data_IF_969535991925
#
_entry.id   IF_969535991925
#
_cell.length_a   1.000
_cell.length_b   1.000
_cell.length_c   1.000
_cell.angle_alpha   90.00
_cell.angle_beta   90.00
_cell.angle_gamma   90.00
#
_symmetry.space_group_name_H-M   'P 1'
#
loop_
_entity.id
_entity.type
_entity.pdbx_description
1 polymer ?
#
# COMPACT_ATOMS: atom_id res chain seq x y z
N UNK A 1 4.77 -41.53 -3.23
CA UNK A 1 4.43 -40.86 -4.53
C UNK A 1 3.66 -39.68 -3.88
N UNK A 2 3.83 -39.08 -3.54
CA UNK A 2 2.73 -37.59 -2.75
C UNK A 2 2.03 -36.79 -3.45
N UNK A 3 0.83 -37.26 -3.56
CA UNK A 3 0.58 -35.88 -4.65
C UNK A 3 -0.26 -34.74 -4.01
N UNK A 4 0.69 -33.97 -4.64
CA UNK A 4 0.45 -32.85 -4.22
C UNK A 4 -1.38 -32.36 -4.72
N UNK A 5 -2.38 -32.02 -4.24
CA UNK A 5 -3.48 -31.73 -4.18
C UNK A 5 -3.75 -30.39 -5.07
N UNK A 6 -3.90 -30.45 -6.06
CA UNK A 6 -3.66 -29.06 -6.87
C UNK A 6 -5.38 -28.31 -6.36
N UNK A 7 -4.83 -27.37 -5.42
CA UNK A 7 -5.97 -26.00 -5.04
C UNK A 7 -6.64 -25.49 -5.86
N UNK A 8 -8.17 -25.72 -6.24
CA UNK A 8 -9.30 -25.56 -7.28
C UNK A 8 -8.86 -23.78 -7.31
N UNK A 9 -8.82 -23.40 -8.19
CA UNK A 9 -8.88 -22.24 -8.79
C UNK A 9 -9.75 -21.34 -8.31
N UNK A 10 -9.17 -20.51 -7.12
CA UNK A 10 -10.19 -19.52 -5.98
C UNK A 10 -10.12 -18.39 -7.23
N UNK A 11 -11.55 -18.46 -8.08
CA UNK A 11 -12.41 -17.28 -8.55
C UNK A 11 -12.43 -15.98 -8.12
N UNK A 12 -12.49 -15.83 -6.85
CA UNK A 12 -12.54 -14.73 -6.32
C UNK A 12 -11.08 -13.86 -6.10
N UNK A 13 -11.13 -13.09 -7.26
CA UNK A 13 -9.48 -12.56 -6.74
C UNK A 13 -9.96 -10.67 -5.95
N UNK A 14 -8.99 -10.72 -5.16
CA UNK A 14 -9.00 -9.88 -3.68
C UNK A 14 -7.87 -8.85 -4.49
N UNK A 15 -8.45 -7.45 -4.48
CA UNK A 15 -7.40 -6.50 -4.39
C UNK A 15 -6.10 -6.81 -3.31
N UNK A 16 -6.27 -6.68 -2.33
CA UNK A 16 -5.04 -7.04 -1.44
C UNK A 16 -4.42 -8.09 -1.66
N UNK A 17 -4.63 -8.93 -2.81
CA UNK A 17 -3.72 -10.10 -3.59
C UNK A 17 -3.30 -9.56 -4.47
N UNK A 18 -3.68 -8.87 -5.23
CA UNK A 18 -3.14 -8.13 -6.87
C UNK A 18 -2.05 -7.29 -6.34
N UNK A 19 -2.25 -6.37 -4.83
CA UNK A 19 -1.27 -5.42 -4.46
C UNK A 19 -0.09 -6.20 -4.05
N UNK A 20 -0.12 -7.25 -3.84
CA UNK A 20 0.99 -8.50 -3.34
C UNK A 20 1.34 -8.53 -4.57
N UNK A 21 0.88 -9.22 -5.64
CA UNK A 21 1.74 -9.64 -7.04
C UNK A 21 2.46 -8.42 -7.38
N UNK A 22 1.55 -7.09 -7.92
CA UNK A 22 2.27 -5.55 -8.33
C UNK A 22 3.45 -5.53 -7.07
N UNK A 23 3.58 -5.80 -5.89
CA UNK A 23 5.06 -5.52 -4.92
C UNK A 23 5.53 -6.51 -4.77
N UNK A 24 5.86 -7.42 -5.44
CA UNK A 24 6.69 -8.76 -5.43
C UNK A 24 8.06 -8.53 -6.42
N UNK A 25 9.34 -7.98 -6.07
CA UNK A 25 10.36 -7.80 -7.14
C UNK A 25 10.95 -9.07 -7.76
N UNK A 26 10.43 -9.95 -6.92
CA UNK A 26 10.63 -11.73 -7.66
C UNK A 26 10.22 -11.59 -9.34
N UNK A 27 8.69 -10.77 -9.69
CA UNK A 27 8.75 -10.59 -10.82
C UNK A 27 9.51 -10.13 -11.97
N UNK A 28 10.67 -9.11 -11.24
CA UNK A 28 11.60 -8.16 -12.12
C UNK A 28 12.77 -8.89 -11.42
N UNK A 29 12.98 -10.32 -11.34
CA UNK A 29 14.30 -10.26 -11.06
C UNK A 29 15.38 -10.43 -10.22
N UNK A 30 14.35 -9.56 -8.61
CA UNK A 30 15.18 -9.49 -7.57
C UNK A 30 14.60 -10.54 -6.84
N UNK A 31 15.77 -11.14 -5.81
CA UNK A 31 15.85 -11.60 -4.52
C UNK A 31 15.54 -10.85 -3.36
N UNK A 32 14.38 -10.82 -2.37
CA UNK A 32 14.55 -9.88 -0.82
C UNK A 32 14.59 -10.46 0.06
N UNK A 33 15.45 -11.31 1.01
CA UNK A 33 15.67 -11.59 2.03
C UNK A 33 15.08 -11.03 3.36
N UNK A 34 15.08 -11.63 4.34
CA UNK A 34 15.13 -11.02 5.67
C UNK A 34 13.95 -9.93 6.04
N UNK A 35 12.20 -10.43 5.10
CA UNK A 35 11.12 -9.65 5.18
C UNK A 35 10.35 -9.79 6.41
N UNK A 36 10.93 -11.03 7.18
CA UNK A 36 10.69 -12.00 8.72
C UNK A 36 11.95 -11.77 9.44
N UNK A 37 11.57 -12.17 10.78
CA UNK A 37 13.15 -12.41 11.36
C UNK A 37 12.53 -13.27 12.66
N UNK A 38 12.97 -13.83 13.52
CA UNK A 38 13.28 -14.19 14.78
C UNK A 38 13.87 -13.46 15.58
N UNK A 39 13.06 -12.84 16.73
CA UNK A 39 14.18 -11.41 17.91
C UNK A 39 14.75 -12.55 18.72
N UNK A 40 13.83 -13.53 19.08
CA UNK A 40 14.53 -14.61 20.57
C UNK A 40 14.56 -16.06 19.44
N UNK A 41 15.68 -16.79 20.31
CA UNK A 41 15.87 -17.93 19.36
C UNK A 41 15.08 -19.11 20.09
N UNK A 42 14.49 -18.71 22.14
CA UNK A 42 13.80 -19.80 22.85
C UNK A 42 12.32 -19.55 21.98
N UNK A 43 11.71 -18.38 21.81
CA UNK A 43 10.62 -18.29 21.75
C UNK A 43 9.89 -19.03 20.34
N UNK A 44 11.02 -19.07 19.18
CA UNK A 44 11.14 -19.21 17.85
C UNK A 44 9.94 -18.78 16.95
N UNK A 45 9.54 -17.29 17.27
CA UNK A 45 8.39 -16.27 16.41
C UNK A 45 9.23 -15.69 15.59
N UNK A 46 8.47 -15.67 14.14
CA UNK A 46 8.74 -15.27 13.12
C UNK A 46 7.87 -13.81 13.14
N UNK A 47 8.50 -12.50 13.27
CA UNK A 47 8.05 -11.28 13.22
C UNK A 47 8.18 -10.64 11.86
N UNK A 48 7.45 -10.17 11.22
CA UNK A 48 7.92 -8.89 9.90
C UNK A 48 8.95 -7.82 10.11
N UNK A 49 9.72 -7.56 9.57
CA UNK A 49 10.93 -6.81 9.25
C UNK A 49 10.68 -5.42 9.08
N UNK A 50 10.33 -4.63 9.88
CA UNK A 50 9.67 -2.89 9.26
C UNK A 50 11.02 -2.07 9.58
N UNK A 51 12.18 -2.41 9.53
CA UNK A 51 13.48 -1.99 10.18
C UNK A 51 14.34 -2.11 10.81
N UNK A 52 13.94 -3.32 11.68
CA UNK A 52 14.74 -3.54 12.71
C UNK A 52 16.20 -4.42 12.28
N UNK A 53 16.32 -5.28 11.04
CA UNK A 53 17.14 -5.54 10.59
C UNK A 53 17.43 -5.06 9.41
N UNK A 54 18.32 -5.29 8.06
CA UNK A 54 18.62 -4.89 6.77
C UNK A 54 18.13 -5.96 5.86
N UNK A 55 17.38 -5.35 4.99
CA UNK A 55 16.59 -5.98 3.95
C UNK A 55 17.54 -6.34 2.79
N UNK A 56 18.31 -7.63 2.69
CA UNK A 56 18.93 -8.02 1.49
C UNK A 56 17.96 -7.75 -0.01
N UNK A 57 18.73 -7.63 -0.67
CA UNK A 57 18.07 -7.57 -2.51
C UNK A 57 19.19 -8.09 -3.14
N UNK A 58 19.15 -9.10 -3.75
CA UNK A 58 19.86 -9.36 -4.46
C UNK A 58 19.45 -10.01 -5.87
N UNK A 59 20.34 -10.19 -7.14
CA UNK A 59 19.85 -10.42 -8.64
C UNK A 59 19.54 -11.91 -8.73
N UNK A 60 18.41 -11.97 -8.91
CA UNK A 60 17.79 -13.49 -8.56
C UNK A 60 18.54 -14.23 -10.41
N UNK A 61 18.46 -15.07 -10.32
CA UNK A 61 19.22 -16.40 -11.57
C UNK A 61 18.06 -16.76 -12.56
N UNK A 62 16.83 -16.68 -12.48
CA UNK A 62 15.68 -16.38 -13.09
C UNK A 62 15.56 -15.77 -14.07
N UNK A 63 14.63 -16.11 -14.81
CA UNK A 63 14.09 -15.05 -16.21
C UNK A 63 13.20 -14.15 -15.48
N UNK A 64 13.50 -12.80 -16.00
CA UNK A 64 12.49 -12.50 -15.10
C UNK A 64 10.44 -12.12 -15.79
N UNK A 65 9.88 -11.79 -15.51
CA UNK A 65 8.29 -12.11 -15.97
C UNK A 65 8.08 -10.91 -16.77
N UNK A 66 8.53 -9.27 -16.19
CA UNK A 66 8.25 -8.00 -16.48
C UNK A 66 10.13 -7.45 -16.46
N UNK A 67 10.09 -6.35 -17.45
CA UNK A 67 11.14 -5.18 -16.88
C UNK A 67 11.59 -4.77 -15.32
N UNK A 68 12.31 -4.50 -14.95
CA UNK A 68 12.82 -3.60 -13.39
C UNK A 68 12.53 -1.95 -14.18
N UNK A 69 12.33 -2.03 -15.36
CA UNK A 69 11.36 -0.53 -15.52
C UNK A 69 9.98 -0.22 -15.70
N UNK A 70 9.33 -1.70 -16.28
CA UNK A 70 8.01 -1.77 -15.73
C UNK A 70 7.71 -1.66 -14.55
N UNK A 71 8.70 -2.80 -13.74
CA UNK A 71 8.04 -2.90 -12.19
C UNK A 71 7.96 -1.36 -11.39
N UNK A 72 9.14 -0.89 -11.39
CA UNK A 72 9.45 0.41 -10.69
C UNK A 72 8.72 1.15 -11.25
N UNK A 73 7.94 1.64 -12.52
CA UNK A 73 6.81 2.56 -12.88
C UNK A 73 5.32 1.84 -12.47
N UNK A 74 5.04 1.07 -12.28
CA UNK A 74 4.48 0.31 -10.90
C UNK A 74 4.18 1.06 -10.06
N UNK A 75 5.42 0.52 -9.24
CA UNK A 75 5.78 1.06 -7.63
C UNK A 75 5.83 2.55 -7.73
N UNK A 76 5.68 3.36 -8.37
CA UNK A 76 5.61 4.77 -8.31
C UNK A 76 4.31 5.23 -8.86
N UNK A 77 3.66 4.26 -9.20
CA UNK A 77 1.92 4.54 -9.64
C UNK A 77 1.05 4.39 -8.25
N UNK A 78 1.49 3.15 -7.82
CA UNK A 78 1.48 2.69 -6.51
C UNK A 78 1.49 3.98 -5.59
N UNK A 79 3.00 3.92 -5.07
CA UNK A 79 3.16 4.91 -4.48
C UNK A 79 2.49 6.41 -4.57
N UNK A 80 2.33 7.17 -5.30
CA UNK A 80 1.06 8.49 -5.86
C UNK A 80 -0.26 8.18 -5.69
N UNK A 81 -1.20 6.60 -5.74
CA UNK A 81 -2.07 6.48 -5.14
C UNK A 81 -2.30 6.25 -3.62
N UNK A 82 -1.52 6.49 -2.96
CA UNK A 82 -1.20 6.27 -1.42
C UNK A 82 -1.27 8.13 -0.93
N UNK A 83 -2.56 8.14 0.28
CA UNK A 83 -2.28 8.98 1.16
C UNK A 83 -1.17 9.34 2.24
N UNK A 84 -0.24 10.00 2.10
CA UNK A 84 0.66 11.38 2.94
C UNK A 84 -0.19 11.66 4.18
N UNK A 85 -0.32 11.11 5.33
CA UNK A 85 -0.59 11.83 6.10
C UNK A 85 0.66 12.44 7.16
N UNK A 86 0.59 13.82 6.56
CA UNK A 86 1.65 14.38 7.85
C UNK A 86 1.34 14.41 8.97
N UNK A 87 0.53 14.51 9.62
CA UNK A 87 -0.11 14.00 10.99
C UNK A 87 -0.18 13.02 11.78
N UNK A 88 0.32 11.92 10.76
CA UNK A 88 0.30 10.32 11.21
C UNK A 88 1.66 10.02 12.13
N UNK A 89 1.87 10.69 13.16
CA UNK A 89 2.80 10.26 14.18
C UNK A 89 3.11 8.69 14.47
N UNK A 90 1.72 7.89 14.21
CA UNK A 90 1.39 6.41 14.41
C UNK A 90 1.85 5.81 13.93
N UNK A 91 2.44 6.27 12.59
CA UNK A 91 3.19 4.79 11.47
C UNK A 91 1.29 3.89 11.34
N UNK A 92 0.30 4.60 11.34
CA UNK A 92 -0.90 3.88 10.87
C UNK A 92 -0.98 3.34 9.25
N UNK A 93 -1.49 2.82 9.00
CA UNK A 93 -1.65 2.15 7.69
C UNK A 93 -1.66 3.06 6.42
N UNK A 94 -1.34 3.57 5.92
CA UNK A 94 -1.47 4.56 4.41
C UNK A 94 -2.86 3.90 4.16
N UNK A 95 -3.96 5.07 4.19
CA UNK A 95 -5.25 4.55 2.92
C UNK A 95 -5.09 4.96 1.62
N UNK A 96 -5.58 4.20 0.48
CA UNK A 96 -5.60 4.63 -1.18
C UNK A 96 -6.29 6.16 -0.97
N UNK A 97 -5.46 7.03 -1.58
CA UNK A 97 -6.25 8.46 -1.89
C UNK A 97 -7.69 8.49 -3.16
N UNK A 98 -8.70 8.70 -1.70
CA UNK A 98 -9.76 8.88 -2.62
C UNK A 98 -9.74 9.79 -3.61
N UNK A 99 -10.01 9.75 -4.99
CA UNK A 99 -10.44 10.96 -5.86
C UNK A 99 -10.95 12.03 -5.24
N UNK A 100 -10.84 13.11 -4.69
CA UNK A 100 -11.21 14.50 -4.31
C UNK A 100 -11.97 14.82 -5.45
N UNK A 101 -13.60 15.38 -5.18
CA UNK A 101 -14.56 15.35 -6.23
C UNK A 101 -14.35 17.11 -6.28
N UNK A 102 -14.32 17.65 -5.38
CA UNK A 102 -14.10 18.89 -5.21
C UNK A 102 -12.92 19.81 -5.09
N UNK A 103 -13.01 20.74 -6.07
CA UNK A 103 -12.22 21.42 -6.40
C UNK A 103 -11.00 21.99 -4.84
N UNK A 104 -12.05 22.70 -3.82
CA UNK A 104 -11.23 23.32 -2.85
C UNK A 104 -10.91 22.15 -1.83
N UNK A 105 -10.95 20.79 -1.78
CA UNK A 105 -10.57 19.61 -1.21
C UNK A 105 -9.04 19.54 -1.97
N UNK A 106 -8.67 19.88 -2.78
CA UNK A 106 -7.24 19.94 -3.80
C UNK A 106 -6.66 21.15 -3.48
N UNK A 107 -7.54 22.43 -3.00
CA UNK A 107 -6.44 23.94 -3.21
C UNK A 107 -6.09 24.11 -1.74
N UNK A 108 -6.99 23.92 -0.69
CA UNK A 108 -7.14 24.29 0.66
C UNK A 108 -5.54 23.22 1.57
N UNK A 109 -5.23 24.22 2.29
CA UNK A 109 -4.28 23.33 2.72
C UNK A 109 -4.42 23.81 4.36
N UNK A 110 -4.18 23.33 5.74
CA UNK A 110 -4.32 23.15 6.34
C UNK A 110 -2.90 24.00 7.17
N UNK A 111 -2.90 25.22 8.55
CA UNK A 111 -1.66 25.22 8.85
C UNK A 111 -1.01 23.94 9.67
N UNK A 112 -1.44 22.91 9.86
CA UNK A 112 -1.26 21.40 10.14
C UNK A 112 -0.26 20.82 9.14
N UNK A 113 -1.12 21.01 7.84
CA UNK A 113 -0.25 20.85 6.18
C UNK A 113 -1.25 19.24 6.28
N UNK A 114 -2.23 19.11 6.13
CA UNK A 114 -2.81 18.49 5.97
C UNK A 114 -4.36 18.90 5.19
N UNK A 115 -4.95 18.58 4.11
CA UNK A 115 -6.08 18.71 3.20
C UNK A 115 -7.59 18.87 3.91
N UNK A 116 -8.02 19.97 3.60
CA UNK A 116 -9.16 19.64 3.91
C UNK A 116 -10.39 18.18 3.06
N UNK A 117 -11.27 18.03 3.95
CA UNK A 117 -12.59 17.22 3.82
C UNK A 117 -13.94 18.14 3.32
N UNK A 118 -14.55 18.28 2.31
CA UNK A 118 -15.50 18.48 2.18
C UNK A 118 -16.75 17.82 2.79
N UNK A 119 -17.49 18.17 3.88
CA UNK A 119 -18.75 17.67 4.47
C UNK A 119 -19.94 18.34 4.53
N UNK A 120 -21.18 17.63 4.27
CA UNK A 120 -22.52 18.03 4.82
C UNK A 120 -22.73 18.36 5.74
N UNK A 121 -23.19 19.72 6.01
CA UNK A 121 -23.60 20.29 7.52
C UNK A 121 -24.60 20.54 7.15
N UNK A 122 -25.86 21.11 6.52
CA UNK A 122 -27.30 20.98 6.77
C UNK A 122 -28.08 20.63 5.41
N UNK A 123 -28.49 19.65 5.14
CA UNK A 123 -29.57 19.63 4.29
C UNK A 123 -31.12 20.11 4.57
N UNK A 124 -31.77 20.88 3.88
CA UNK A 124 -32.58 21.31 3.48
C UNK A 124 -33.10 21.58 2.39
N UNK A 125 -34.73 21.80 2.64
CA UNK A 125 -35.72 21.63 1.04
C UNK A 125 -35.17 22.51 -0.12
N UNK A 126 -34.32 23.47 -0.30
CA UNK A 126 -33.76 24.00 -0.84
C UNK A 126 -32.54 23.88 -1.09
N UNK A 127 -31.50 22.86 -1.21
CA UNK A 127 -30.28 22.06 -1.36
C UNK A 127 -29.77 21.74 -0.10
N UNK A 128 -28.32 21.24 -0.39
CA UNK A 128 -27.11 20.46 0.82
C UNK A 128 -26.73 21.80 0.81
N UNK A 129 -25.93 22.80 1.95
CA UNK A 129 -24.67 23.27 2.51
C UNK A 129 -23.56 22.39 2.80
N UNK A 130 -22.77 22.66 2.33
CA UNK A 130 -21.34 22.32 2.62
C UNK A 130 -20.27 22.92 3.27
N UNK A 131 -19.66 22.22 4.02
CA UNK A 131 -18.40 23.24 5.00
C UNK A 131 -17.07 22.21 5.06
N UNK A 132 -15.95 22.64 4.62
CA UNK A 132 -14.49 22.25 4.65
C UNK A 132 -14.27 22.30 5.88
N UNK A 133 -13.68 20.89 6.34
CA UNK A 133 -13.29 20.27 7.41
C UNK A 133 -11.73 19.88 7.09
N UNK A 134 -10.47 20.52 8.44
CA UNK A 134 -9.24 19.86 8.18
C UNK A 134 -9.40 18.17 9.17
#
# INVERSE_FOLDING_TARGET
MYGSKFKEFKTRWYESNISKILKNPFYAGILEYHKQFTPDFLEQKKINNFGEIDRLRVDGRHEPIVTLEEFNRVQEIMESKILKNPANKTGRKENGKKPVSDVWCRLLVCSCGCTFNRKVWHTTSKGTQYGYMC
#
